data_IF_381398365362
#
_entry.id   IF_381398365362
#
_cell.length_a   1.000
_cell.length_b   1.000
_cell.length_c   1.000
_cell.angle_alpha   90.00
_cell.angle_beta   90.00
_cell.angle_gamma   90.00
#
_symmetry.space_group_name_H-M   'P 1'
#
loop_
_entity.id
_entity.type
_entity.pdbx_description
1 polymer ?
#
# COMPACT_ATOMS: atom_id res chain seq x y z
N UNK A 1 10.48 -31.67 -10.36
CA UNK A 1 11.89 -30.83 -11.17
C UNK A 1 12.83 -31.17 -9.99
N UNK A 2 12.80 -30.43 -9.05
CA UNK A 2 13.60 -30.83 -7.76
C UNK A 2 13.61 -31.73 -7.33
N UNK A 3 12.30 -32.67 -6.97
CA UNK A 3 12.69 -33.95 -6.66
C UNK A 3 13.23 -35.12 -7.48
N UNK A 4 13.22 -34.62 -8.53
CA UNK A 4 14.05 -35.56 -9.57
C UNK A 4 15.61 -35.33 -10.17
N UNK A 5 16.11 -33.83 -9.66
CA UNK A 5 17.50 -33.88 -9.58
C UNK A 5 17.91 -34.78 -8.16
N UNK A 6 16.93 -34.60 -7.17
CA UNK A 6 17.37 -35.47 -5.65
C UNK A 6 17.38 -36.80 -5.82
N UNK A 7 16.12 -37.49 -6.67
CA UNK A 7 16.70 -38.83 -7.24
C UNK A 7 17.51 -39.38 -7.81
N UNK A 8 18.44 -38.32 -8.46
CA UNK A 8 19.62 -38.44 -9.57
C UNK A 8 20.83 -38.33 -8.33
N UNK A 9 20.69 -37.28 -7.54
CA UNK A 9 21.69 -37.37 -6.60
C UNK A 9 21.80 -38.35 -5.45
N UNK A 10 20.10 -38.96 -5.44
CA UNK A 10 20.85 -40.49 -4.40
C UNK A 10 21.06 -41.66 -5.14
N UNK A 11 21.58 -41.57 -6.88
CA UNK A 11 22.07 -43.03 -7.44
C UNK A 11 23.50 -42.38 -7.96
N UNK A 12 24.54 -42.83 -7.34
CA UNK A 12 25.40 -42.74 -7.78
C UNK A 12 25.57 -43.22 -9.22
N UNK A 13 24.96 -44.38 -9.36
CA UNK A 13 25.27 -45.26 -11.05
C UNK A 13 24.50 -44.31 -11.88
N UNK A 14 23.67 -43.62 -11.84
CA UNK A 14 22.91 -42.69 -12.57
C UNK A 14 23.64 -40.85 -12.97
N UNK A 15 24.47 -40.96 -12.08
CA UNK A 15 25.62 -39.93 -11.78
C UNK A 15 26.81 -40.07 -12.90
N UNK A 16 27.28 -41.42 -12.46
CA UNK A 16 28.37 -41.99 -12.97
C UNK A 16 28.09 -42.24 -14.97
N UNK A 17 26.83 -42.29 -14.84
CA UNK A 17 26.19 -42.37 -16.18
C UNK A 17 26.28 -41.68 -16.79
N UNK A 18 26.31 -40.01 -16.12
CA UNK A 18 25.85 -38.44 -17.12
C UNK A 18 27.30 -38.32 -17.35
N UNK A 19 28.69 -38.90 -17.36
CA UNK A 19 29.73 -38.73 -18.04
C UNK A 19 29.51 -39.26 -19.40
N UNK A 20 28.58 -38.33 -20.30
CA UNK A 20 28.24 -38.77 -21.45
C UNK A 20 29.65 -38.89 -23.11
N UNK A 21 30.69 -37.77 -22.61
CA UNK A 21 31.88 -37.17 -23.04
C UNK A 21 32.86 -38.98 -23.06
N UNK A 22 32.93 -39.13 -22.22
CA UNK A 22 34.19 -40.16 -21.37
C UNK A 22 33.10 -41.28 -22.05
N UNK A 23 32.14 -41.87 -21.67
CA UNK A 23 30.93 -43.18 -21.96
C UNK A 23 31.12 -42.76 -23.68
N UNK A 24 31.46 -41.92 -24.67
CA UNK A 24 31.34 -41.75 -26.15
C UNK A 24 32.54 -42.29 -26.62
N UNK A 25 33.48 -42.05 -25.66
CA UNK A 25 34.90 -42.41 -25.95
C UNK A 25 35.77 -43.82 -25.96
N UNK A 26 34.63 -44.45 -25.21
CA UNK A 26 34.62 -46.06 -24.69
C UNK A 26 35.43 -46.09 -23.37
N UNK A 27 35.48 -44.94 -22.72
CA UNK A 27 35.97 -45.13 -21.32
C UNK A 27 35.34 -45.06 -20.11
N UNK A 28 34.32 -46.11 -19.63
CA UNK A 28 33.03 -45.25 -18.87
C UNK A 28 33.69 -45.50 -17.68
N UNK A 29 33.39 -44.05 -16.87
CA UNK A 29 34.36 -44.11 -15.69
C UNK A 29 33.51 -44.61 -14.59
N UNK A 30 34.36 -45.47 -13.63
CA UNK A 30 33.87 -46.25 -12.21
C UNK A 30 32.72 -45.37 -11.66
N UNK A 31 31.79 -45.97 -10.89
CA UNK A 31 30.59 -45.54 -10.12
C UNK A 31 31.44 -44.77 -8.89
N UNK A 32 32.58 -44.87 -8.26
CA UNK A 32 33.03 -43.80 -7.62
C UNK A 32 33.39 -42.91 -7.83
N UNK A 33 33.67 -42.06 -9.38
CA UNK A 33 34.31 -40.93 -9.74
C UNK A 33 32.82 -40.42 -10.26
N UNK A 34 32.18 -39.98 -9.21
CA UNK A 34 30.99 -39.27 -9.70
C UNK A 34 31.09 -37.66 -8.57
N UNK A 35 32.04 -37.79 -7.62
CA UNK A 35 31.83 -36.83 -6.99
C UNK A 35 31.96 -34.76 -7.74
N UNK A 36 32.87 -34.69 -8.66
CA UNK A 36 32.41 -33.96 -9.29
C UNK A 36 31.18 -32.98 -10.33
N UNK A 37 30.58 -33.64 -10.50
CA UNK A 37 28.96 -33.60 -11.48
C UNK A 37 27.90 -33.66 -10.05
N UNK A 38 28.27 -34.24 -8.71
CA UNK A 38 27.13 -34.07 -7.66
C UNK A 38 27.39 -33.28 -7.04
N UNK A 39 28.59 -32.00 -7.01
CA UNK A 39 28.98 -31.42 -6.25
C UNK A 39 28.22 -30.06 -7.31
N UNK A 40 28.61 -30.11 -8.79
CA UNK A 40 27.85 -29.00 -9.64
C UNK A 40 26.42 -29.42 -9.27
N UNK A 41 25.34 -30.33 -9.84
CA UNK A 41 24.00 -30.82 -9.71
C UNK A 41 23.77 -30.01 -8.17
N UNK A 42 24.61 -30.34 -7.16
CA UNK A 42 24.22 -30.32 -5.62
C UNK A 42 24.07 -28.28 -5.44
N UNK A 43 25.29 -28.01 -6.10
CA UNK A 43 25.37 -26.12 -5.92
C UNK A 43 24.05 -25.70 -7.42
N UNK A 44 23.68 -26.37 -8.25
CA UNK A 44 22.38 -25.94 -9.07
C UNK A 44 21.30 -25.69 -8.80
N UNK A 45 20.81 -27.30 -7.60
CA UNK A 45 19.77 -27.38 -7.14
C UNK A 45 19.40 -26.59 -5.98
N UNK A 46 20.75 -25.82 -5.08
CA UNK A 46 20.79 -25.08 -3.98
C UNK A 46 20.69 -23.75 -4.15
N UNK A 47 21.10 -23.03 -5.98
CA UNK A 47 21.01 -21.87 -6.34
C UNK A 47 19.59 -21.61 -7.22
N UNK A 48 19.02 -22.81 -7.46
CA UNK A 48 17.59 -22.87 -7.51
C UNK A 48 16.56 -22.40 -6.77
N UNK A 49 16.34 -23.53 -5.58
CA UNK A 49 16.39 -22.65 -3.81
C UNK A 49 16.17 -21.27 -3.70
N UNK A 50 17.64 -20.94 -3.82
CA UNK A 50 17.54 -19.72 -3.76
C UNK A 50 17.09 -18.70 -4.09
N UNK A 51 16.46 -18.98 -5.52
CA UNK A 51 16.04 -18.23 -6.67
C UNK A 51 14.45 -18.29 -6.20
N UNK A 52 13.87 -19.29 -5.89
CA UNK A 52 12.52 -19.76 -5.84
C UNK A 52 12.53 -18.79 -4.66
N UNK A 53 12.74 -19.31 -3.27
CA UNK A 53 12.65 -18.14 -1.94
C UNK A 53 12.42 -17.00 -2.32
N UNK A 54 13.37 -16.52 -3.08
CA UNK A 54 13.60 -15.13 -3.35
C UNK A 54 12.48 -14.41 -4.24
N UNK A 55 12.41 -15.20 -5.16
CA UNK A 55 10.84 -15.10 -5.65
C UNK A 55 9.99 -14.92 -4.91
N UNK A 56 9.31 -15.94 -3.87
CA UNK A 56 8.86 -15.96 -3.38
C UNK A 56 8.09 -14.88 -1.75
N UNK A 57 9.75 -14.73 -1.64
CA UNK A 57 10.00 -13.25 -1.16
C UNK A 57 9.12 -12.11 -1.91
N UNK A 58 9.66 -11.98 -3.07
CA UNK A 58 9.50 -10.72 -4.23
C UNK A 58 7.94 -10.80 -3.99
N UNK A 59 7.36 -11.53 -4.49
CA UNK A 59 5.68 -12.21 -4.82
C UNK A 59 5.06 -11.39 -3.53
N UNK A 60 5.59 -12.00 -2.03
CA UNK A 60 5.13 -11.24 -1.27
C UNK A 60 5.12 -9.66 -1.00
N UNK A 61 6.31 -8.95 -1.03
CA UNK A 61 6.47 -7.82 -1.46
C UNK A 61 5.38 -7.16 -2.18
N UNK A 62 5.13 -7.65 -3.21
CA UNK A 62 4.16 -7.08 -4.51
C UNK A 62 2.50 -7.01 -3.69
N UNK A 63 2.73 -8.39 -3.45
CA UNK A 63 1.61 -8.86 -2.76
C UNK A 63 0.77 -7.42 -1.83
N UNK A 64 1.67 -7.70 -0.38
CA UNK A 64 1.78 -6.43 0.32
C UNK A 64 1.74 -4.55 -0.06
N UNK A 65 2.65 -4.47 -1.64
CA UNK A 65 2.25 -3.33 -1.63
C UNK A 65 1.14 -2.99 -2.31
N UNK A 66 0.58 -4.04 -2.97
CA UNK A 66 -0.91 -4.05 -3.37
C UNK A 66 -1.95 -3.58 -2.48
N UNK A 67 -2.04 -4.20 -1.18
CA UNK A 67 -2.81 -3.79 -0.04
C UNK A 67 -2.21 -2.60 0.17
N UNK A 68 -1.48 -2.14 0.66
CA UNK A 68 -1.30 -0.53 0.94
C UNK A 68 -1.79 0.12 -0.69
N UNK A 69 -1.27 0.18 -1.22
CA UNK A 69 -2.49 0.71 -2.75
C UNK A 69 -3.94 0.67 -2.70
N UNK A 70 -4.30 -0.37 -1.90
CA UNK A 70 -5.78 -0.08 -2.00
C UNK A 70 -6.12 0.99 -0.82
N UNK A 71 -5.53 0.25 0.12
CA UNK A 71 -5.59 1.28 1.62
C UNK A 71 -5.84 2.88 0.90
N UNK A 72 -4.42 3.28 0.36
CA UNK A 72 -4.36 4.27 0.18
C UNK A 72 -5.82 5.15 -1.03
N UNK A 73 -6.04 4.22 -2.17
CA UNK A 73 -7.00 4.55 -2.82
C UNK A 73 -8.47 4.53 -2.21
N UNK A 74 -8.69 3.95 -1.33
CA UNK A 74 -9.97 3.98 -0.38
C UNK A 74 -9.54 4.93 0.75
N UNK A 75 -8.56 5.69 0.90
CA UNK A 75 -8.94 6.80 1.51
C UNK A 75 -8.41 8.11 0.77
N UNK A 76 -8.03 7.76 -0.56
CA UNK A 76 -8.42 9.24 -0.99
C UNK A 76 -9.94 9.32 -1.70
N UNK A 77 -10.46 8.20 -2.20
CA UNK A 77 -12.51 8.12 -2.32
C UNK A 77 -13.02 8.72 -1.24
N UNK A 78 -12.26 8.14 0.25
CA UNK A 78 -12.96 8.85 1.32
C UNK A 78 -12.57 10.57 1.52
N UNK A 79 -11.44 10.82 1.31
CA UNK A 79 -10.93 12.50 1.48
C UNK A 79 -12.04 13.42 -0.06
N UNK A 80 -11.99 12.41 -1.41
CA UNK A 80 -12.87 13.30 -2.42
C UNK A 80 -14.36 13.38 -2.01
N UNK A 81 -15.32 12.04 -1.40
CA UNK A 81 -15.90 12.27 -0.61
C UNK A 81 -16.35 13.32 0.25
N UNK A 82 -15.77 13.52 1.31
CA UNK A 82 -15.46 14.84 2.08
C UNK A 82 -15.92 16.00 1.65
N UNK A 83 -14.55 16.32 0.32
CA UNK A 83 -13.97 17.61 -0.11
C UNK A 83 -15.60 17.79 -0.63
N UNK A 84 -16.59 16.88 -1.70
CA UNK A 84 -17.14 17.37 -2.34
C UNK A 84 -18.72 17.69 -0.81
N UNK A 85 -18.48 17.22 -0.21
CA UNK A 85 -20.02 17.14 1.13
C UNK A 85 -19.21 19.04 1.29
N UNK A 86 -18.23 19.18 1.76
CA UNK A 86 -17.80 20.50 2.12
C UNK A 86 -18.29 21.62 0.70
N UNK A 87 -17.90 21.54 0.23
CA UNK A 87 -17.74 22.64 -1.17
C UNK A 87 -19.12 22.61 -1.52
N UNK A 88 -20.18 21.63 -1.27
CA UNK A 88 -22.06 21.15 -1.17
C UNK A 88 -22.53 22.40 0.14
N UNK A 89 -21.70 22.11 1.06
CA UNK A 89 -22.48 22.84 2.24
C UNK A 89 -21.78 24.18 2.08
N UNK A 90 -20.71 24.83 1.56
CA UNK A 90 -20.49 26.07 1.28
C UNK A 90 -21.12 26.90 0.21
N UNK A 91 -21.50 26.07 -1.06
CA UNK A 91 -22.02 26.45 -2.12
C UNK A 91 -23.70 26.84 -1.47
N UNK A 92 -23.94 25.74 -0.46
CA UNK A 92 -25.48 26.11 0.41
C UNK A 92 -25.30 27.12 0.98
N UNK A 93 -24.37 27.70 1.63
CA UNK A 93 -24.39 28.34 2.73
C UNK A 93 -24.19 30.00 1.91
N UNK A 94 -23.46 30.39 0.45
CA UNK A 94 -23.56 30.81 -0.27
C UNK A 94 -24.49 31.37 -1.15
N UNK A 95 -25.59 30.34 -1.47
CA UNK A 95 -26.78 30.41 -2.01
C UNK A 95 -27.88 31.19 -0.95
N UNK A 96 -28.04 30.27 0.06
CA UNK A 96 -28.38 30.96 1.11
C UNK A 96 -28.10 32.42 1.41
N UNK A 97 -27.30 33.18 1.58
CA UNK A 97 -26.57 34.35 1.66
C UNK A 97 -27.17 35.40 0.58
N UNK A 98 -27.05 34.69 -1.09
CA UNK A 98 -27.16 35.27 -1.84
C UNK A 98 -28.77 35.80 -2.29
N UNK A 99 -29.44 34.51 -1.54
CA UNK A 99 -30.98 34.64 -1.79
C UNK A 99 -31.26 35.90 -0.81
N UNK A 100 -31.03 35.91 0.58
CA UNK A 100 -31.00 36.78 1.30
C UNK A 100 -30.57 38.48 0.95
N UNK A 101 -29.15 38.62 0.51
CA UNK A 101 -29.13 39.50 -0.28
C UNK A 101 -29.56 39.65 -1.18
N UNK A 102 -30.53 38.82 -2.30
CA UNK A 102 -30.99 39.04 -3.32
C UNK A 102 -32.68 40.10 -3.08
N UNK A 103 -33.19 39.17 -2.23
CA UNK A 103 -34.52 39.87 -1.25
C UNK A 103 -34.58 41.03 -0.89
N UNK A 104 -33.43 41.49 -0.03
CA UNK A 104 -32.81 42.81 0.56
C UNK A 104 -32.56 43.59 -0.76
N UNK A 105 -31.66 43.14 -1.80
CA UNK A 105 -31.06 44.19 -2.51
C UNK A 105 -32.17 44.59 -3.90
N UNK A 106 -33.03 43.65 -3.96
CA UNK A 106 -34.11 43.96 -5.11
C UNK A 106 -35.00 45.05 -4.45
N UNK A 107 -35.41 46.06 -5.21
CA UNK A 107 -35.80 47.12 -4.54
C UNK A 107 -37.61 46.77 -4.26
N UNK A 108 -37.67 46.20 -2.88
CA UNK A 108 -38.20 46.45 -1.57
C UNK A 108 -38.49 47.71 -1.12
N UNK A 109 -39.51 48.55 -0.92
CA UNK A 109 -39.78 49.79 -0.51
C UNK A 109 -39.90 49.42 0.85
N UNK A 110 -38.67 49.09 1.29
CA UNK A 110 -38.38 49.17 2.65
C UNK A 110 -38.05 50.68 3.30
N UNK A 111 -39.00 51.27 3.90
CA UNK A 111 -39.27 52.85 4.22
C UNK A 111 -37.85 53.08 5.32
N UNK A 112 -36.92 52.81 4.74
CA UNK A 112 -35.43 52.96 5.61
C UNK A 112 -34.23 53.41 4.18
N UNK A 113 -34.77 53.68 3.02
CA UNK A 113 -34.33 53.97 1.85
C UNK A 113 -33.38 55.26 2.24
N UNK A 114 -33.63 56.19 3.14
CA UNK A 114 -32.65 57.46 3.16
C UNK A 114 -31.16 57.34 4.38
N UNK A 115 -30.90 55.50 4.50
CA UNK A 115 -29.96 55.25 5.77
C UNK A 115 -29.31 54.32 5.18
N UNK A 116 -27.74 55.16 4.69
CA UNK A 116 -26.42 54.23 4.12
C UNK A 116 -25.80 53.80 4.88
N UNK A 117 -26.71 53.24 6.57
CA UNK A 117 -26.38 52.46 7.81
C UNK A 117 -27.39 51.58 7.53
N UNK A 118 -28.43 51.56 7.07
CA UNK A 118 -29.32 50.71 6.59
C UNK A 118 -28.75 49.54 5.66
N UNK A 119 -28.05 49.91 4.39
CA UNK A 119 -27.78 48.87 3.88
C UNK A 119 -26.40 47.95 3.95
N UNK A 120 -25.65 48.55 4.62
CA UNK A 120 -24.37 48.23 5.10
C UNK A 120 -24.61 47.00 6.28
N UNK A 121 -25.67 47.39 7.15
CA UNK A 121 -25.79 46.45 8.14
C UNK A 121 -27.14 45.24 7.67
N UNK A 122 -27.24 45.25 6.41
CA UNK A 122 -28.16 44.15 5.82
C UNK A 122 -27.36 43.35 4.99
N UNK A 123 -26.54 44.21 4.27
CA UNK A 123 -25.29 43.30 3.53
C UNK A 123 -24.65 43.02 4.55
N UNK A 124 -24.17 43.40 5.73
CA UNK A 124 -23.14 42.38 6.85
C UNK A 124 -24.39 41.36 7.54
N UNK A 125 -25.41 41.44 7.51
CA UNK A 125 -26.13 40.34 7.84
C UNK A 125 -25.98 39.10 7.03
N UNK A 126 -26.45 39.83 5.62
CA UNK A 126 -26.27 38.66 4.79
C UNK A 126 -25.01 37.45 4.54
N UNK A 127 -24.09 38.60 4.69
CA UNK A 127 -22.43 37.57 5.14
C UNK A 127 -22.60 36.80 6.03
N UNK A 128 -22.91 37.42 7.05
CA UNK A 128 -22.88 36.94 8.49
C UNK A 128 -23.72 35.11 8.65
N UNK A 129 -25.20 35.84 7.65
CA UNK A 129 -25.99 34.55 8.06
C UNK A 129 -25.14 33.29 6.58
N UNK A 130 -24.83 34.02 5.90
CA UNK A 130 -23.77 33.26 4.66
C UNK A 130 -22.96 32.16 5.47
N UNK A 131 -22.00 32.58 5.96
CA UNK A 131 -20.49 32.31 7.12
C UNK A 131 -21.27 31.51 8.08
N UNK A 132 -22.11 32.17 8.95
CA UNK A 132 -22.96 31.09 9.88
C UNK A 132 -23.60 29.64 9.60
N UNK A 133 -24.10 30.14 8.59
CA UNK A 133 -24.31 28.72 7.74
C UNK A 133 -22.90 27.69 7.61
N UNK A 134 -22.71 28.00 6.26
CA UNK A 134 -21.16 27.38 6.03
C UNK A 134 -20.63 26.47 7.22
N UNK A 135 -20.22 27.36 8.10
CA UNK A 135 -19.43 26.84 9.10
C UNK A 135 -20.36 26.11 10.16
N UNK A 136 -21.80 26.16 10.54
CA UNK A 136 -22.41 25.31 11.31
C UNK A 136 -22.52 24.07 10.68
N UNK A 137 -22.51 24.03 9.44
CA UNK A 137 -22.62 22.98 8.14
C UNK A 137 -21.42 22.41 8.10
N UNK A 138 -20.06 23.07 8.03
CA UNK A 138 -18.45 22.21 8.10
C UNK A 138 -18.69 21.64 9.79
N UNK A 139 -18.80 21.72 10.70
CA UNK A 139 -18.43 21.81 12.20
C UNK A 139 -19.49 20.83 12.45
N UNK A 140 -20.69 20.68 11.84
CA UNK A 140 -21.76 19.74 12.05
C UNK A 140 -21.09 18.28 11.37
N UNK A 141 -20.73 18.24 10.17
CA UNK A 141 -19.58 17.55 9.11
C UNK A 141 -18.47 16.85 10.14
N UNK A 142 -17.45 17.81 10.71
CA UNK A 142 -16.45 17.52 11.08
C UNK A 142 -16.84 16.68 12.24
N UNK A 143 -17.85 17.01 13.18
CA UNK A 143 -18.38 16.07 14.70
C UNK A 143 -18.82 14.76 14.37
N UNK A 144 -19.59 14.56 13.31
CA UNK A 144 -19.78 13.09 12.78
C UNK A 144 -18.66 12.26 12.40
N UNK A 145 -17.99 12.77 11.44
CA UNK A 145 -16.93 12.24 10.90
C UNK A 145 -15.86 11.80 12.32
N UNK A 146 -16.05 12.75 13.50
CA UNK A 146 -14.94 12.15 14.39
C UNK A 146 -15.42 11.75 15.35
N UNK A 147 -16.37 10.83 15.54
CA UNK A 147 -16.96 10.24 16.34
C UNK A 147 -17.43 9.02 15.52
N UNK A 148 -17.24 8.82 14.00
CA UNK A 148 -17.60 7.55 13.03
C UNK A 148 -15.89 6.87 13.69
N UNK A 149 -14.93 7.79 13.55
CA UNK A 149 -13.23 7.04 13.49
C UNK A 149 -13.07 6.95 14.81
N UNK A 150 -13.95 7.44 16.31
CA UNK A 150 -13.43 6.98 17.42
C UNK A 150 -13.94 5.74 17.31
N UNK A 151 -14.83 5.31 16.95
CA UNK A 151 -16.06 4.06 16.94
C UNK A 151 -14.85 2.97 15.79
N UNK A 152 -14.12 3.70 14.70
CA UNK A 152 -13.67 2.46 13.99
C UNK A 152 -11.99 2.03 14.34
N UNK A 153 -11.36 2.50 15.54
CA UNK A 153 -10.76 2.69 15.92
C UNK A 153 -10.12 1.08 16.34
N UNK A 154 -11.00 0.31 16.64
CA UNK A 154 -11.01 -1.03 17.50
C UNK A 154 -10.75 -2.50 16.98
N UNK A 155 -10.45 -2.15 15.38
CA UNK A 155 -11.00 -3.92 14.76
C UNK A 155 -9.42 -4.05 13.16
N UNK A 156 -8.51 -2.73 13.24
CA UNK A 156 -7.84 -3.38 12.25
C UNK A 156 -5.85 -2.98 12.62
N UNK A 157 -5.45 -3.94 13.58
CA UNK A 157 -3.82 -4.30 13.68
C UNK A 157 -3.61 -4.90 12.80
N UNK A 158 -2.68 -4.10 11.90
CA UNK A 158 -1.62 -4.63 10.43
C UNK A 158 -1.01 -5.74 10.99
N UNK A 159 -1.12 -6.86 10.52
CA UNK A 159 -0.16 -8.11 11.02
C UNK A 159 0.67 -8.07 10.85
N UNK A 160 1.60 -7.43 11.59
CA UNK A 160 3.10 -6.96 11.47
C UNK A 160 3.86 -8.33 10.66
N UNK A 161 4.03 -8.11 9.30
CA UNK A 161 4.70 -9.60 9.06
C UNK A 161 6.39 -9.02 9.75
N UNK A 162 6.58 -10.27 9.92
CA UNK A 162 8.01 -9.98 11.20
C UNK A 162 9.14 -10.65 10.27
N UNK A 163 9.66 -9.92 9.75
CA UNK A 163 10.98 -10.09 8.23
C UNK A 163 12.21 -11.10 9.39
N UNK A 164 12.34 -12.07 9.73
CA UNK A 164 13.72 -12.32 10.15
C UNK A 164 15.05 -12.00 9.44
N UNK A 165 15.71 -11.48 10.09
CA UNK A 165 16.83 -11.04 9.78
C UNK A 165 18.37 -12.15 9.76
N UNK A 166 18.17 -13.30 8.77
CA UNK A 166 19.00 -14.00 9.08
C UNK A 166 20.32 -13.42 8.84
N UNK A 167 21.03 -13.14 10.35
CA UNK A 167 22.57 -12.61 10.57
C UNK A 167 22.73 -13.53 11.07
N UNK A 168 23.34 -14.82 9.81
CA UNK A 168 24.50 -15.51 10.18
C UNK A 168 25.27 -16.14 9.20
N UNK A 169 26.15 -14.97 9.27
CA UNK A 169 27.38 -15.39 7.84
C UNK A 169 28.64 -15.15 9.17
N UNK A 170 29.25 -16.01 9.85
CA UNK A 170 30.18 -15.42 10.57
C UNK A 170 31.64 -15.99 9.58
N UNK A 171 32.03 -15.18 9.23
CA UNK A 171 33.34 -15.11 8.51
C UNK A 171 34.12 -16.20 8.63
N UNK A 172 34.83 -17.18 7.89
CA UNK A 172 35.71 -18.07 8.30
C UNK A 172 36.99 -17.48 9.36
N UNK A 173 37.12 -18.03 10.24
CA UNK A 173 38.67 -17.43 10.93
C UNK A 173 39.67 -18.55 10.07
N UNK A 174 40.64 -17.29 9.62
CA UNK A 174 42.09 -17.26 9.13
C UNK A 174 42.67 -18.19 10.02
N UNK A 175 43.57 -19.33 10.31
CA UNK A 175 44.38 -19.67 11.00
C UNK A 175 44.12 -20.94 11.54
N UNK A 176 44.83 -22.38 10.78
CA UNK A 176 44.89 -23.54 11.49
C UNK A 176 46.15 -24.48 10.54
N UNK A 177 47.40 -23.25 10.82
CA UNK A 177 48.58 -24.13 9.99
C UNK A 177 49.11 -24.94 11.21
N UNK A 178 48.86 -26.11 11.08
CA UNK A 178 49.98 -27.22 11.79
C UNK A 178 49.18 -28.43 12.03
#
# INVERSE_FOLDING_TARGET
VQAAIDEVLEQDEDLAAMYLTDKKAGHPRPESEHDELEVLLESFSKQVEEIVNESETTMHNVSATQEIVELILDANRNNLLALDLKVSIMTMGLGAGALFAGLFGMNLANGMEDSMIAFGTASLAAIGLAVFLAWNGVRRLDKIRRVSLSMNSSTRRPNRISVPLRTDIAPPRPGATL
#
